data_IF_384339472962
#
_entry.id   IF_384339472962
#
_cell.length_a   1.000
_cell.length_b   1.000
_cell.length_c   1.000
_cell.angle_alpha   90.00
_cell.angle_beta   90.00
_cell.angle_gamma   90.00
#
_symmetry.space_group_name_H-M   'P 1'
#
loop_
_entity.id
_entity.type
_entity.pdbx_description
1 polymer ?
#
# COMPACT_ATOMS: atom_id res chain seq x y z
N UNK A 1 12.25 2.24 13.57
CA UNK A 1 10.36 1.51 13.81
C UNK A 1 10.11 1.38 12.54
N UNK A 2 9.87 -0.16 12.71
CA UNK A 2 9.17 -0.14 11.26
C UNK A 2 7.70 0.40 11.40
N UNK A 3 7.07 1.46 10.30
CA UNK A 3 5.74 1.80 10.51
C UNK A 3 4.67 1.08 9.24
N UNK A 4 4.01 0.75 9.56
CA UNK A 4 2.57 -0.46 8.62
C UNK A 4 2.11 0.95 8.03
N UNK A 5 1.70 1.46 6.62
CA UNK A 5 0.76 2.29 6.09
C UNK A 5 0.32 0.81 5.86
N UNK A 6 -1.36 1.27 5.84
CA UNK A 6 -2.65 0.87 4.77
C UNK A 6 -3.50 1.64 3.67
N UNK A 7 -3.06 1.58 3.24
CA UNK A 7 -3.86 2.82 1.59
C UNK A 7 -5.87 1.61 1.44
N UNK A 8 -6.26 2.01 0.93
CA UNK A 8 -7.82 1.92 0.53
C UNK A 8 -8.70 3.31 -0.05
N UNK A 9 -9.21 2.59 -0.94
CA UNK A 9 -9.71 3.71 -2.04
C UNK A 9 -11.31 3.00 -2.86
N UNK A 10 -12.30 3.65 -2.95
CA UNK A 10 -13.36 2.75 -4.45
C UNK A 10 -12.49 3.30 -5.40
N UNK A 11 -13.11 1.98 -5.98
CA UNK A 11 -12.30 1.29 -7.56
C UNK A 11 -13.25 0.66 -7.90
N UNK A 12 -13.10 1.34 -9.33
CA UNK A 12 -13.95 0.21 -10.31
C UNK A 12 -13.42 -0.96 -11.06
N UNK A 13 -12.51 -1.20 -10.57
CA UNK A 13 -11.51 -2.60 -11.18
C UNK A 13 -10.18 -1.60 -11.94
N UNK A 14 -10.02 -2.44 -12.79
CA UNK A 14 -9.82 -3.88 -12.91
C UNK A 14 -9.46 -5.04 -11.66
N UNK A 15 -9.99 -6.06 -11.88
CA UNK A 15 -9.61 -7.01 -10.85
C UNK A 15 -8.98 -8.29 -10.79
N UNK A 16 -8.46 -8.89 -10.36
CA UNK A 16 -7.75 -10.36 -10.31
C UNK A 16 -6.31 -10.40 -10.89
N UNK A 17 -6.37 -10.75 -12.17
CA UNK A 17 -5.25 -11.26 -13.32
C UNK A 17 -5.29 -9.60 -14.16
N UNK A 18 -6.34 -9.02 -14.17
CA UNK A 18 -6.23 -8.00 -14.80
C UNK A 18 -5.76 -7.11 -14.47
N UNK A 19 -6.19 -6.31 -12.71
CA UNK A 19 -5.39 -5.86 -12.74
C UNK A 19 -3.68 -5.82 -12.63
N UNK A 20 -3.56 -7.65 -12.46
CA UNK A 20 -1.39 -7.45 -12.06
C UNK A 20 -1.31 -7.13 -13.57
N UNK A 21 -1.74 -7.35 -14.84
CA UNK A 21 -1.84 -6.89 -16.10
C UNK A 21 -1.13 -5.38 -16.25
N UNK A 22 -2.35 -4.76 -16.02
CA UNK A 22 -2.55 -3.47 -15.89
C UNK A 22 -1.73 -2.34 -14.83
N UNK A 23 -1.08 -2.94 -13.83
CA UNK A 23 -0.36 -2.31 -12.74
C UNK A 23 1.05 -2.84 -12.49
N UNK A 24 1.60 -4.10 -13.40
CA UNK A 24 2.76 -4.48 -13.07
C UNK A 24 3.65 -3.83 -13.40
N UNK A 25 3.60 -2.47 -14.59
CA UNK A 25 4.92 -1.73 -14.57
C UNK A 25 5.00 -1.03 -13.08
N UNK A 26 3.81 -0.72 -12.68
CA UNK A 26 3.42 0.40 -11.06
C UNK A 26 4.18 -0.27 -10.71
N UNK A 27 3.37 -1.56 -9.75
CA UNK A 27 4.34 -2.51 -8.88
C UNK A 27 5.76 -2.62 -9.41
N UNK A 28 6.34 -2.45 -10.28
CA UNK A 28 8.11 -2.11 -10.17
C UNK A 28 8.94 -1.14 -9.69
N UNK A 29 7.47 0.02 -10.13
CA UNK A 29 8.04 0.98 -9.31
C UNK A 29 7.51 1.78 -7.79
N UNK A 30 6.78 0.83 -7.72
CA UNK A 30 6.78 0.95 -5.98
C UNK A 30 7.70 0.29 -5.04
N UNK A 31 7.62 -0.76 -5.87
CA UNK A 31 9.00 -2.11 -5.24
C UNK A 31 10.61 -1.13 -5.00
N UNK A 32 10.91 -0.22 -5.48
CA UNK A 32 11.66 0.79 -5.81
C UNK A 32 11.70 1.80 -4.94
N UNK A 33 10.54 2.03 -4.15
CA UNK A 33 10.20 3.25 -3.35
C UNK A 33 11.48 3.47 -1.99
N UNK A 34 12.40 4.00 -1.72
CA UNK A 34 12.80 4.20 -0.26
C UNK A 34 12.57 3.63 0.66
N UNK A 35 12.54 2.84 1.37
CA UNK A 35 12.68 2.87 2.94
C UNK A 35 11.36 1.45 2.50
N UNK A 36 10.84 1.47 1.30
CA UNK A 36 9.66 0.08 1.55
C UNK A 36 10.46 -0.99 1.88
N UNK A 37 10.15 -2.26 2.73
CA UNK A 37 10.36 -3.36 2.72
C UNK A 37 9.65 -4.24 2.05
N UNK A 38 8.19 -4.20 1.61
CA UNK A 38 7.59 -4.90 1.10
C UNK A 38 6.00 -4.12 1.01
N UNK A 39 5.34 -4.51 0.00
CA UNK A 39 3.47 -4.13 -0.46
C UNK A 39 2.80 -5.07 -0.63
N UNK A 40 1.91 -5.55 -0.17
CA UNK A 40 0.67 -6.25 -0.85
C UNK A 40 -0.05 -5.92 -1.34
N UNK A 41 -0.80 -5.97 -1.80
CA UNK A 41 -2.09 -5.36 -3.12
C UNK A 41 -3.52 -6.21 -2.40
N UNK A 42 -4.36 -5.52 -2.10
CA UNK A 42 -5.34 -5.85 -1.90
C UNK A 42 -6.93 -5.05 -2.52
N UNK A 43 -7.53 -6.43 -2.92
CA UNK A 43 -8.70 -5.99 -3.59
C UNK A 43 -9.83 -6.01 -2.90
N UNK A 44 -10.76 -5.86 -3.41
CA UNK A 44 -12.73 -6.51 -3.24
C UNK A 44 -13.13 -6.06 -3.82
N UNK A 45 -13.55 -6.67 -4.73
CA UNK A 45 -15.05 -6.74 -6.21
C UNK A 45 -16.43 -6.34 -5.76
N UNK A 46 -16.30 -7.31 -4.68
CA UNK A 46 -17.86 -6.81 -4.14
C UNK A 46 -18.17 -5.00 -3.75
N UNK A 47 -17.15 -5.07 -2.42
CA UNK A 47 -16.79 -3.53 -2.03
C UNK A 47 -16.71 -2.72 -2.75
N UNK A 48 -16.12 -2.94 -3.79
CA UNK A 48 -15.03 -2.02 -4.81
C UNK A 48 -14.10 -1.21 -4.44
N UNK A 49 -13.59 -1.62 -3.78
CA UNK A 49 -12.30 -1.16 -2.85
C UNK A 49 -11.39 -1.98 -3.62
N UNK A 50 -9.81 -0.96 -3.96
CA UNK A 50 -8.61 -1.86 -4.11
C UNK A 50 -7.97 -0.84 -2.56
N UNK A 51 -6.17 -1.24 -3.08
CA UNK A 51 -5.78 -0.72 -1.98
C UNK A 51 -4.37 -1.09 -1.58
N UNK A 52 -3.30 -1.19 -1.02
CA UNK A 52 -2.61 -1.73 -0.33
C UNK A 52 -1.92 -1.62 1.20
N UNK A 53 -0.93 -2.83 1.60
CA UNK A 53 -0.50 -2.43 2.84
C UNK A 53 0.84 -2.79 2.55
N UNK A 54 1.48 -2.04 3.37
CA UNK A 54 2.92 -1.81 3.27
C UNK A 54 3.82 -1.55 4.53
N UNK A 55 4.82 -2.25 4.56
CA UNK A 55 5.84 -2.10 6.04
C UNK A 55 7.21 -1.67 5.01
N UNK A 56 7.41 -0.45 6.42
CA UNK A 56 8.29 1.10 5.79
C UNK A 56 8.77 0.83 6.99
N UNK A 57 10.33 1.08 6.53
CA UNK A 57 11.46 1.27 7.51
C UNK A 57 11.24 1.83 9.00
N UNK A 58 10.97 3.05 8.42
CA UNK A 58 10.16 4.00 9.56
C UNK A 58 9.30 5.45 8.77
N UNK A 59 9.18 6.17 9.83
CA UNK A 59 8.02 7.29 9.50
C UNK A 59 7.89 8.15 8.71
N UNK A 60 9.14 8.40 8.49
CA UNK A 60 9.62 9.45 7.13
C UNK A 60 9.18 9.26 6.19
N UNK A 61 10.16 7.74 5.41
CA UNK A 61 9.81 6.83 4.65
C UNK A 61 8.34 6.74 4.02
N UNK A 62 7.43 6.36 5.16
CA UNK A 62 6.05 6.17 4.39
C UNK A 62 4.99 7.56 4.45
N UNK A 63 5.72 8.52 5.59
CA UNK A 63 4.77 9.87 5.01
C UNK A 63 5.18 10.20 3.62
N UNK A 64 6.18 10.21 3.27
CA UNK A 64 6.66 11.00 1.74
C UNK A 64 5.78 9.88 0.94
N UNK A 65 5.83 8.48 0.97
CA UNK A 65 5.21 7.88 -0.23
C UNK A 65 3.44 7.80 0.22
N UNK A 66 2.67 8.62 1.10
CA UNK A 66 1.83 8.91 0.88
C UNK A 66 1.38 10.07 0.05
N UNK A 67 2.41 11.28 0.40
CA UNK A 67 2.33 12.16 -0.44
C UNK A 67 2.43 11.94 -2.01
N UNK A 68 3.10 11.09 -2.49
CA UNK A 68 3.74 10.82 -3.77
C UNK A 68 2.73 10.18 -4.11
N UNK A 69 2.16 8.52 -3.51
CA UNK A 69 0.70 8.17 -3.95
C UNK A 69 -0.32 8.93 -3.83
N UNK A 70 -0.67 9.29 -2.91
CA UNK A 70 -1.78 10.47 -2.92
C UNK A 70 -1.95 10.81 -4.16
N UNK A 71 -0.90 11.39 -4.81
CA UNK A 71 -0.91 12.55 -5.78
C UNK A 71 -0.96 11.37 -7.20
N UNK A 72 -0.52 10.78 -7.25
CA UNK A 72 -0.36 9.46 -8.49
C UNK A 72 -1.78 8.83 -8.59
N UNK A 73 -2.81 8.52 -7.73
CA UNK A 73 -4.17 8.03 -7.58
C UNK A 73 -5.14 9.04 -8.10
N UNK A 74 -4.83 10.62 -7.52
CA UNK A 74 -5.37 11.48 -8.35
C UNK A 74 -5.49 11.69 -9.91
N UNK A 75 -3.70 11.60 -10.55
CA UNK A 75 -3.84 11.63 -11.46
C UNK A 75 -4.56 10.48 -12.29
N UNK A 76 -4.41 9.40 -11.75
CA UNK A 76 -5.27 8.62 -12.39
C UNK A 76 -7.61 8.93 -12.17
N UNK A 77 -7.58 9.52 -11.36
CA UNK A 77 -8.79 9.99 -11.04
C UNK A 77 -9.63 9.09 -9.96
N UNK A 78 -9.13 8.93 -9.03
CA UNK A 78 -8.70 8.09 -8.11
C UNK A 78 -9.09 8.93 -6.97
N UNK A 79 -9.77 8.97 -6.18
CA UNK A 79 -10.35 9.90 -4.98
C UNK A 79 -10.96 8.80 -3.14
N UNK A 80 -11.40 9.74 -2.87
CA UNK A 80 -11.44 9.23 -1.75
C UNK A 80 -10.60 8.66 -0.88
N UNK A 81 -9.26 8.60 -0.72
CA UNK A 81 -8.00 8.14 -0.33
C UNK A 81 -7.92 7.85 0.91
N UNK A 82 -8.03 6.93 1.91
CA UNK A 82 -7.09 6.92 3.08
C UNK A 82 -6.04 6.09 3.24
N UNK A 83 -5.58 6.92 4.26
CA UNK A 83 -4.26 6.42 4.25
C UNK A 83 -4.10 6.42 5.56
N UNK A 84 -3.81 5.01 6.55
CA UNK A 84 -3.34 5.32 8.23
C UNK A 84 -2.30 4.43 8.11
N UNK A 85 -1.59 5.31 9.12
CA UNK A 85 -0.20 4.48 9.52
C UNK A 85 -0.23 4.04 11.05
N UNK A 86 0.69 2.79 11.36
CA UNK A 86 0.78 2.29 12.31
C UNK A 86 1.86 1.90 12.98
N UNK A 87 2.51 1.64 13.91
CA UNK A 87 3.55 1.32 15.07
C UNK A 87 3.76 -0.06 14.76
N UNK A 88 4.48 -0.96 14.02
CA UNK A 88 4.94 -2.19 14.56
C UNK A 88 5.34 -2.68 16.12
N UNK A 89 4.07 -3.56 16.56
CA UNK A 89 4.70 -4.09 17.76
C UNK A 89 5.62 -5.12 17.32
N UNK A 90 6.87 -4.89 17.45
CA UNK A 90 7.71 -6.14 16.75
C UNK A 90 7.98 -7.52 17.44
N UNK A 91 8.00 -7.16 18.69
CA UNK A 91 8.30 -8.65 19.39
C UNK A 91 7.10 -9.09 19.16
N UNK A 92 5.91 -8.93 19.64
CA UNK A 92 4.69 -9.11 19.32
C UNK A 92 4.21 -10.01 18.26
N UNK A 93 4.72 -9.18 17.13
CA UNK A 93 4.46 -9.72 15.63
C UNK A 93 5.29 -10.67 15.67
N UNK A 94 6.99 -10.90 16.04
CA UNK A 94 7.39 -12.17 15.59
C UNK A 94 7.24 -12.86 16.40
N UNK A 95 6.28 -13.35 17.37
CA UNK A 95 6.15 -14.42 18.18
C UNK A 95 5.12 -15.30 17.34
N UNK A 96 3.75 -14.35 16.46
CA UNK A 96 3.15 -14.77 15.70
C UNK A 96 3.37 -15.05 14.27
N UNK A 97 4.72 -14.58 14.15
CA UNK A 97 5.15 -15.16 12.85
C UNK A 97 5.15 -13.65 11.59
N UNK A 98 4.44 -12.22 11.69
CA UNK A 98 4.25 -11.58 11.18
C UNK A 98 5.76 -11.60 10.43
N UNK A 99 5.62 -11.09 9.16
CA UNK A 99 6.91 -10.18 8.07
C UNK A 99 7.31 -8.76 8.47
N UNK A 100 7.80 -9.49 9.65
CA UNK A 100 8.98 -8.14 10.00
C UNK A 100 10.34 -8.19 10.49
#
# INVERSE_FOLDING_TARGET
>A
MATLLQFDFPMAGPWGDEMAEAFGDLAGIIGRTPGLRWKIWTENEEEGTGGGIYLFEDDESALAYVEEHTSRLEGFGISDVRARLFHVNEPLTAINGGPV
#
